data_IF_089524199769
#
_entry.id   IF_089524199769
#
_cell.length_a   1.000
_cell.length_b   1.000
_cell.length_c   1.000
_cell.angle_alpha   90.00
_cell.angle_beta   90.00
_cell.angle_gamma   90.00
#
_symmetry.space_group_name_H-M   'P 1'
#
loop_
_entity.id
_entity.type
_entity.pdbx_description
1 polymer ?
#
# COMPACT_ATOMS: atom_id res chain seq x y z
N UNK A 1 9.40 0.38 17.79
CA UNK A 1 10.68 0.72 16.78
C UNK A 1 10.42 -0.30 15.89
N UNK A 2 9.21 0.37 14.83
CA UNK A 2 8.69 -0.25 14.11
C UNK A 2 9.52 -0.40 12.63
N UNK A 3 10.15 -1.93 12.65
CA UNK A 3 11.18 -2.22 11.88
C UNK A 3 10.71 -2.04 9.92
N UNK A 4 10.09 -1.19 9.23
CA UNK A 4 9.82 -1.01 7.49
C UNK A 4 10.02 -2.38 7.11
N UNK A 5 9.27 -2.86 6.92
CA UNK A 5 9.11 -4.07 6.21
C UNK A 5 9.65 -4.14 4.42
N UNK A 6 9.07 -3.11 4.25
CA UNK A 6 9.23 -2.83 2.77
C UNK A 6 11.09 -2.33 2.88
N UNK A 7 12.02 -1.78 3.55
CA UNK A 7 12.89 -1.60 3.77
C UNK A 7 13.73 -2.90 4.13
N UNK A 8 13.55 -3.54 4.78
CA UNK A 8 13.74 -5.04 5.08
C UNK A 8 13.66 -6.42 3.83
N UNK A 9 12.77 -6.29 3.26
CA UNK A 9 12.41 -6.85 2.08
C UNK A 9 13.64 -6.77 0.55
N UNK A 10 13.90 -4.73 0.66
CA UNK A 10 14.42 -4.26 -0.33
C UNK A 10 16.11 -5.53 0.31
N UNK A 11 16.01 -5.09 1.51
CA UNK A 11 17.14 -5.63 2.48
C UNK A 11 17.72 -6.58 1.88
N UNK A 12 16.50 -7.28 1.91
CA UNK A 12 17.29 -8.83 1.71
C UNK A 12 17.29 -9.55 0.36
N UNK A 13 16.44 -9.10 -0.58
CA UNK A 13 16.89 -8.54 -2.33
C UNK A 13 18.53 -8.49 -2.18
N UNK A 14 18.42 -6.62 -1.64
CA UNK A 14 20.07 -6.55 -2.42
C UNK A 14 21.11 -7.51 -1.38
N UNK A 15 20.74 -7.94 0.03
CA UNK A 15 21.75 -8.70 1.06
C UNK A 15 22.13 -9.80 -0.01
N UNK A 16 21.38 -10.40 -0.68
CA UNK A 16 21.23 -11.96 -1.50
C UNK A 16 22.21 -11.37 -2.87
N UNK A 17 21.12 -10.49 -3.53
CA UNK A 17 21.50 -10.24 -4.85
C UNK A 17 22.96 -9.54 -4.93
N UNK A 18 23.61 -8.35 -4.38
CA UNK A 18 24.19 -7.89 -4.26
C UNK A 18 25.86 -8.70 -3.78
N UNK A 19 25.61 -9.74 -2.81
CA UNK A 19 27.16 -10.28 -2.69
C UNK A 19 27.17 -11.26 -4.11
N UNK A 20 25.99 -11.82 -4.35
CA UNK A 20 26.22 -13.09 -5.81
C UNK A 20 26.67 -12.15 -6.94
N UNK A 21 25.89 -10.44 -6.68
CA UNK A 21 26.54 -10.27 -8.31
C UNK A 21 28.04 -9.57 -8.15
N UNK A 22 28.52 -8.95 -6.97
CA UNK A 22 29.87 -9.03 -6.52
C UNK A 22 30.78 -10.01 -6.88
N UNK A 23 29.98 -11.10 -6.24
CA UNK A 23 31.31 -12.55 -6.65
C UNK A 23 31.20 -12.92 -7.71
N UNK A 24 29.99 -12.79 -8.87
CA UNK A 24 29.80 -13.01 -10.06
C UNK A 24 30.47 -11.86 -10.88
N UNK A 25 30.30 -10.60 -10.30
CA UNK A 25 31.52 -9.86 -10.75
C UNK A 25 32.58 -9.96 -11.21
N UNK A 26 33.48 -10.78 -9.79
CA UNK A 26 34.55 -10.52 -9.39
C UNK A 26 35.20 -11.66 -10.43
N UNK A 27 34.54 -12.79 -10.45
CA UNK A 27 34.51 -13.98 -11.42
C UNK A 27 35.09 -13.82 -12.38
N UNK A 28 33.88 -13.33 -12.99
CA UNK A 28 34.05 -12.65 -14.61
C UNK A 28 34.75 -11.85 -14.83
N UNK A 29 35.22 -10.90 -13.87
CA UNK A 29 36.36 -10.05 -14.50
C UNK A 29 37.75 -10.52 -14.35
N UNK A 30 37.80 -10.86 -13.54
CA UNK A 30 39.33 -12.45 -13.82
C UNK A 30 39.05 -13.65 -14.85
N UNK A 31 38.13 -13.99 -15.31
CA UNK A 31 37.92 -14.86 -16.48
C UNK A 31 38.29 -13.95 -17.89
N UNK A 32 37.44 -12.83 -17.75
CA UNK A 32 37.56 -12.19 -18.89
C UNK A 32 39.11 -11.41 -19.20
N UNK A 33 39.92 -10.98 -17.45
CA UNK A 33 40.95 -10.53 -17.88
C UNK A 33 41.94 -11.57 -17.87
N UNK A 34 42.02 -12.82 -17.50
CA UNK A 34 42.88 -13.70 -18.22
C UNK A 34 42.56 -14.00 -19.50
N UNK A 35 41.15 -14.38 -20.10
CA UNK A 35 41.26 -14.66 -21.13
C UNK A 35 41.70 -13.58 -22.32
N UNK A 36 41.75 -12.35 -21.74
CA UNK A 36 42.36 -11.60 -22.51
C UNK A 36 43.87 -11.33 -22.44
N UNK A 37 44.68 -11.72 -21.94
CA UNK A 37 46.16 -12.14 -21.62
C UNK A 37 46.31 -13.13 -22.76
N UNK A 38 45.62 -13.85 -22.41
CA UNK A 38 45.77 -15.22 -23.29
C UNK A 38 45.50 -14.98 -24.71
N UNK A 39 44.95 -14.05 -25.51
CA UNK A 39 44.34 -13.86 -26.30
C UNK A 39 45.27 -12.74 -26.95
N UNK A 40 45.59 -12.07 -26.28
CA UNK A 40 47.11 -11.06 -26.41
C UNK A 40 48.23 -11.18 -26.27
N UNK A 41 48.41 -12.19 -25.73
CA UNK A 41 49.90 -13.00 -25.48
C UNK A 41 50.31 -13.22 -26.97
N UNK A 42 51.20 -13.00 -27.61
CA UNK A 42 52.17 -13.52 -28.55
C UNK A 42 52.76 -14.76 -28.33
N UNK A 43 52.74 -15.22 -27.22
CA UNK A 43 53.51 -16.24 -26.35
C UNK A 43 52.69 -17.55 -27.03
N UNK A 44 53.84 -18.18 -27.83
CA UNK A 44 53.11 -19.82 -27.92
C UNK A 44 53.21 -20.62 -26.60
N UNK A 45 52.57 -20.19 -25.78
CA UNK A 45 52.97 -21.10 -24.26
C UNK A 45 51.66 -22.16 -24.36
N UNK A 46 52.11 -23.29 -25.07
CA UNK A 46 51.50 -24.40 -24.79
C UNK A 46 51.54 -25.33 -23.74
N UNK A 47 52.49 -24.53 -22.85
CA UNK A 47 52.66 -24.86 -21.09
C UNK A 47 52.36 -24.78 -20.29
N UNK A 48 51.50 -23.45 -20.29
CA UNK A 48 50.47 -22.19 -19.32
C UNK A 48 49.31 -23.56 -18.52
N UNK A 49 49.63 -24.54 -17.71
CA UNK A 49 48.59 -25.00 -16.82
C UNK A 49 47.23 -24.05 -16.66
N UNK A 50 45.78 -24.70 -16.78
CA UNK A 50 44.46 -23.83 -16.64
C UNK A 50 44.77 -23.72 -15.57
N UNK A 51 44.51 -22.46 -14.68
CA UNK A 51 44.47 -22.13 -13.20
C UNK A 51 42.92 -22.87 -13.20
N UNK A 52 42.05 -22.91 -11.91
CA UNK A 52 41.40 -23.61 -11.74
C UNK A 52 40.04 -22.49 -12.12
N UNK A 53 40.16 -21.66 -11.84
CA UNK A 53 38.75 -20.50 -12.01
C UNK A 53 38.67 -20.49 -14.09
N UNK A 54 39.51 -20.74 -14.84
CA UNK A 54 39.24 -20.88 -16.19
C UNK A 54 39.32 -21.58 -16.61
N UNK A 55 39.00 -22.95 -15.81
CA UNK A 55 38.31 -24.43 -15.94
C UNK A 55 37.25 -23.73 -16.00
N UNK A 56 36.45 -22.83 -14.79
CA UNK A 56 35.11 -22.81 -14.55
C UNK A 56 34.72 -21.68 -15.80
N UNK A 57 35.58 -20.98 -15.61
CA UNK A 57 35.13 -19.95 -17.41
C UNK A 57 34.72 -20.52 -18.68
N UNK A 58 35.94 -21.59 -18.64
CA UNK A 58 35.43 -22.21 -20.38
C UNK A 58 33.99 -22.83 -19.87
N UNK A 59 33.38 -23.56 -18.53
CA UNK A 59 32.33 -24.07 -18.98
C UNK A 59 31.07 -23.40 -18.67
N UNK A 60 31.17 -22.06 -17.66
CA UNK A 60 30.10 -20.97 -17.84
C UNK A 60 29.66 -20.24 -19.21
N UNK A 61 31.38 -19.99 -20.06
CA UNK A 61 31.04 -19.59 -21.22
C UNK A 61 30.49 -20.24 -22.17
N UNK A 62 30.87 -21.56 -21.94
CA UNK A 62 30.56 -22.59 -23.00
C UNK A 62 28.94 -22.31 -23.17
N UNK A 63 28.19 -22.83 -24.58
CA UNK A 63 26.95 -23.03 -24.69
C UNK A 63 26.34 -23.75 -23.93
N UNK A 64 26.21 -24.48 -22.80
CA UNK A 64 26.14 -25.07 -21.64
C UNK A 64 26.12 -24.41 -20.77
N UNK A 65 26.58 -23.26 -20.60
CA UNK A 65 26.84 -22.48 -19.31
C UNK A 65 26.00 -21.35 -19.66
N UNK A 66 26.00 -20.90 -21.02
CA UNK A 66 24.73 -19.98 -21.32
C UNK A 66 23.60 -20.02 -21.20
N UNK A 67 23.00 -21.42 -21.89
CA UNK A 67 21.87 -22.27 -21.00
C UNK A 67 21.26 -22.02 -19.64
N UNK A 68 22.31 -22.27 -18.78
CA UNK A 68 21.80 -22.41 -17.41
C UNK A 68 22.21 -20.79 -16.95
N UNK A 69 22.38 -19.45 -17.45
CA UNK A 69 22.68 -17.94 -17.09
C UNK A 69 21.00 -18.20 -17.76
N UNK A 70 20.70 -18.17 -18.63
CA UNK A 70 19.79 -17.97 -19.59
C UNK A 70 18.47 -18.69 -19.02
N UNK A 71 18.44 -19.24 -18.66
CA UNK A 71 17.37 -20.55 -17.38
C UNK A 71 16.91 -20.07 -15.92
N UNK A 72 18.66 -19.37 -15.47
CA UNK A 72 18.34 -18.87 -14.00
C UNK A 72 17.69 -17.44 -14.20
N UNK A 73 17.47 -16.58 -15.71
CA UNK A 73 17.14 -15.20 -15.65
C UNK A 73 15.38 -15.48 -16.25
N UNK A 74 15.39 -16.45 -16.75
CA UNK A 74 14.00 -17.28 -17.26
C UNK A 74 13.23 -17.11 -15.88
N UNK A 75 13.84 -18.18 -14.94
CA UNK A 75 13.27 -18.35 -13.80
C UNK A 75 13.55 -17.36 -12.82
N UNK A 76 14.13 -16.06 -12.79
CA UNK A 76 14.21 -14.67 -12.15
C UNK A 76 12.73 -14.05 -12.86
N UNK A 77 12.69 -14.05 -14.17
CA UNK A 77 11.66 -13.44 -14.63
C UNK A 77 10.31 -14.31 -14.40
N UNK A 78 10.32 -15.02 -14.48
CA UNK A 78 8.61 -15.78 -14.10
C UNK A 78 8.90 -16.17 -12.95
N UNK A 79 9.77 -15.43 -12.00
CA UNK A 79 8.84 -15.66 -10.47
C UNK A 79 8.57 -13.81 -10.03
N UNK A 80 8.79 -13.29 -10.97
CA UNK A 80 8.62 -11.77 -10.83
C UNK A 80 7.39 -11.65 -11.70
N UNK A 81 6.97 -12.05 -12.84
CA UNK A 81 6.06 -12.15 -13.28
C UNK A 81 4.93 -12.92 -12.93
N UNK A 82 5.17 -14.19 -12.41
CA UNK A 82 4.72 -15.12 -11.55
C UNK A 82 4.21 -14.41 -9.91
N UNK A 83 4.88 -13.58 -9.63
CA UNK A 83 4.46 -12.91 -7.92
C UNK A 83 3.59 -12.16 -8.64
N UNK A 84 4.04 -11.03 -9.69
CA UNK A 84 2.54 -10.08 -10.06
C UNK A 84 1.49 -11.06 -10.21
N UNK A 85 1.20 -12.15 -10.96
CA UNK A 85 0.28 -13.12 -11.19
C UNK A 85 -0.43 -13.14 -10.43
N UNK A 86 0.43 -13.80 -9.40
CA UNK A 86 -0.34 -14.29 -8.30
C UNK A 86 -0.96 -13.22 -7.01
N UNK A 87 -0.53 -11.25 -7.55
CA UNK A 87 -1.32 -10.90 -7.04
C UNK A 87 -2.46 -10.55 -7.97
N UNK A 88 -2.38 -10.81 -8.78
CA UNK A 88 -3.20 -10.33 -10.24
C UNK A 88 -3.86 -11.76 -10.32
N UNK A 89 -3.95 -12.51 -10.21
CA UNK A 89 -4.93 -13.81 -10.64
C UNK A 89 -5.99 -13.64 -9.47
N UNK A 90 -6.39 -12.46 -8.63
CA UNK A 90 -7.52 -12.09 -7.74
C UNK A 90 -8.63 -11.74 -9.29
N UNK A 91 -8.35 -11.84 -10.09
CA UNK A 91 -9.64 -11.76 -10.96
C UNK A 91 -10.87 -12.58 -10.84
N UNK A 92 -10.96 -13.42 -10.12
CA UNK A 92 -12.33 -14.30 -9.54
C UNK A 92 -13.06 -13.43 -8.14
N UNK A 93 -12.38 -12.62 -7.82
CA UNK A 93 -12.30 -11.95 -6.56
C UNK A 93 -12.12 -12.55 -5.23
N UNK A 94 -11.11 -13.65 -5.16
CA UNK A 94 -10.78 -14.07 -4.15
C UNK A 94 -9.54 -13.41 -4.10
N UNK A 95 -9.21 -12.75 -2.88
CA UNK A 95 -7.97 -11.96 -2.27
C UNK A 95 -7.35 -13.24 -1.44
N UNK A 96 -5.96 -14.13 -2.15
CA UNK A 96 -5.46 -14.81 -1.33
C UNK A 96 -4.63 -14.56 -0.09
N UNK A 97 -4.49 -13.00 -0.33
CA UNK A 97 -3.01 -12.74 0.83
C UNK A 97 -3.77 -12.17 1.81
N UNK A 98 -5.62 -12.01 1.71
CA UNK A 98 -6.39 -11.65 2.95
C UNK A 98 -6.62 -12.96 4.08
N UNK A 99 -6.52 -14.26 3.56
CA UNK A 99 -7.43 -15.45 4.26
C UNK A 99 -6.54 -15.50 5.27
N UNK A 100 -6.97 -16.29 6.25
CA UNK A 100 -6.89 -15.95 8.12
C UNK A 100 -5.35 -16.89 8.25
N UNK A 101 -4.98 -17.92 7.39
CA UNK A 101 -4.02 -18.56 7.19
C UNK A 101 -2.48 -17.80 6.17
N UNK A 102 -2.76 -17.18 6.04
CA UNK A 102 -1.67 -16.10 5.68
C UNK A 102 -0.78 -15.57 6.74
N UNK A 103 0.47 -15.45 6.46
CA UNK A 103 1.60 -14.83 6.98
C UNK A 103 0.94 -13.18 7.67
N UNK A 104 0.82 -12.20 8.40
CA UNK A 104 1.20 -10.97 8.42
C UNK A 104 1.59 -10.10 7.33
N UNK A 105 2.71 -10.57 7.02
CA UNK A 105 3.94 -9.78 6.13
C UNK A 105 2.70 -10.06 4.42
N UNK A 106 2.39 -11.20 4.37
CA UNK A 106 1.88 -11.39 2.99
C UNK A 106 0.52 -10.93 3.16
N UNK A 107 -0.71 -10.66 4.17
CA UNK A 107 -1.29 -9.83 4.08
C UNK A 107 -1.44 -7.89 4.27
N UNK A 108 -0.39 -7.66 4.47
CA UNK A 108 0.34 -6.27 4.92
C UNK A 108 0.67 -6.00 3.13
N UNK A 109 1.45 -6.50 2.39
CA UNK A 109 1.55 -6.17 1.24
C UNK A 109 0.89 -6.28 0.08
N UNK A 110 -0.50 -7.25 0.20
CA UNK A 110 -1.04 -7.70 -0.33
C UNK A 110 -2.71 -6.20 -0.14
N UNK A 111 -2.62 -5.91 1.18
CA UNK A 111 -3.40 -4.39 1.39
C UNK A 111 -2.59 -3.21 0.90
N UNK A 112 -1.34 -3.18 1.06
CA UNK A 112 -0.97 -2.10 0.09
C UNK A 112 -0.72 -2.12 -0.79
N UNK A 113 -0.84 -3.47 -2.26
CA UNK A 113 -1.55 -3.00 -3.43
C UNK A 113 -2.45 -2.99 -3.41
N UNK A 114 -3.69 -3.34 -2.67
CA UNK A 114 -5.07 -2.88 -3.02
C UNK A 114 -5.22 -1.10 -2.81
N UNK A 115 -4.39 -0.86 -1.91
CA UNK A 115 -4.47 0.62 -1.59
C UNK A 115 -3.65 1.39 -3.35
N UNK A 116 -2.94 0.97 -3.67
CA UNK A 116 -2.26 1.99 -4.90
C UNK A 116 -2.91 1.37 -6.05
N UNK A 117 -3.69 -0.19 -5.88
CA UNK A 117 -4.53 -0.54 -6.91
C UNK A 117 -5.64 -0.90 -6.88
N UNK A 118 -6.89 0.12 -6.81
CA UNK A 118 -8.19 -0.03 -6.89
C UNK A 118 -8.41 -1.16 -7.18
N UNK A 119 -9.32 -2.17 -6.68
CA UNK A 119 -10.25 -3.69 -7.31
C UNK A 119 -11.40 -3.92 -6.56
N UNK A 120 -12.39 -3.12 -7.41
CA UNK A 120 -13.63 -3.15 -6.50
C UNK A 120 -14.11 -4.72 -6.15
N UNK A 121 -13.68 -6.07 -6.21
CA UNK A 121 -13.78 -7.50 -6.41
C UNK A 121 -13.24 -7.77 -4.97
N UNK A 122 -12.47 -6.64 -4.12
CA UNK A 122 -11.97 -6.79 -3.25
C UNK A 122 -12.63 -6.25 -1.67
N UNK A 123 -13.40 -5.52 -2.32
CA UNK A 123 -14.20 -5.23 -1.37
C UNK A 123 -14.47 -6.11 0.05
N UNK A 124 -15.19 -6.99 -0.59
CA UNK A 124 -15.77 -8.30 0.18
C UNK A 124 -14.75 -8.79 1.01
N UNK A 125 -13.97 -8.85 0.45
CA UNK A 125 -12.35 -9.75 1.10
C UNK A 125 -12.33 -8.82 2.27
N UNK A 126 -12.01 -7.35 2.09
CA UNK A 126 -11.75 -6.30 3.59
C UNK A 126 -12.59 -6.54 3.67
N UNK A 127 -14.04 -6.05 3.70
CA UNK A 127 -15.07 -6.53 4.91
C UNK A 127 -14.65 -7.31 6.16
N UNK A 128 -14.79 -9.05 5.12
CA UNK A 128 -14.86 -9.82 5.80
C UNK A 128 -13.28 -10.30 6.79
N UNK A 129 -12.06 -9.54 5.98
CA UNK A 129 -10.89 -9.03 6.78
C UNK A 129 -10.80 -8.12 8.06
N UNK A 130 -11.46 -7.39 7.81
CA UNK A 130 -11.70 -6.18 9.18
C UNK A 130 -12.83 -6.97 10.34
N UNK A 131 -13.93 -7.80 9.66
CA UNK A 131 -14.63 -8.22 10.81
C UNK A 131 -14.36 -9.74 11.16
N UNK A 132 -13.40 -10.69 11.15
CA UNK A 132 -12.72 -11.53 11.74
C UNK A 132 -11.53 -11.25 12.55
N UNK A 133 -11.22 -10.26 12.95
CA UNK A 133 -10.33 -9.37 14.65
C UNK A 133 -9.11 -10.30 14.41
N UNK A 134 -8.61 -9.55 13.49
CA UNK A 134 -6.95 -10.27 13.22
C UNK A 134 -6.36 -9.08 13.78
N UNK A 135 -4.89 -9.27 13.22
CA UNK A 135 -4.17 -7.84 14.06
C UNK A 135 -4.30 -6.74 13.66
N UNK A 136 -4.22 -5.75 14.87
CA UNK A 136 -4.64 -4.73 14.87
C UNK A 136 -4.18 -3.56 13.78
N UNK A 137 -3.12 -3.82 13.73
CA UNK A 137 -2.06 -2.66 12.53
C UNK A 137 -3.05 -3.22 11.45
N UNK A 138 -3.19 -4.57 10.85
CA UNK A 138 -3.36 -4.94 9.26
C UNK A 138 -5.17 -4.44 9.60
N UNK A 139 -5.82 -4.64 10.27
CA UNK A 139 -7.00 -4.46 10.55
C UNK A 139 -7.13 -2.43 10.07
N UNK A 140 -6.16 -1.71 10.65
CA UNK A 140 -5.85 -0.28 10.47
C UNK A 140 -6.19 0.15 8.72
N UNK A 141 -4.90 -0.85 7.90
CA UNK A 141 -4.57 -0.87 6.65
C UNK A 141 -6.01 -1.35 5.53
N UNK A 142 -6.36 -1.98 6.20
CA UNK A 142 -7.85 -2.45 5.84
C UNK A 142 -8.82 -1.39 6.24
N UNK A 143 -9.05 -0.97 6.72
CA UNK A 143 -10.32 0.18 7.04
C UNK A 143 -9.10 1.16 5.72
N UNK A 144 -8.36 1.62 5.26
CA UNK A 144 -7.55 2.36 4.88
C UNK A 144 -8.10 2.11 3.58
N UNK A 145 -7.81 1.30 3.25
CA UNK A 145 -8.02 0.19 1.91
C UNK A 145 -9.64 0.57 1.25
N UNK A 146 -10.35 -0.03 2.42
CA UNK A 146 -11.91 0.68 2.20
C UNK A 146 -12.16 1.76 1.88
N UNK A 147 -11.67 2.80 1.78
CA UNK A 147 -12.17 3.96 1.83
C UNK A 147 -11.60 4.21 0.43
N UNK A 148 -10.72 3.66 -0.26
CA UNK A 148 -10.57 3.88 -1.36
C UNK A 148 -11.58 3.68 -2.60
N UNK A 149 -12.68 3.03 -2.13
CA UNK A 149 -14.37 2.48 -2.70
C UNK A 149 -15.41 3.52 -2.20
N UNK A 150 -15.12 4.96 -2.49
CA UNK A 150 -15.98 5.71 -1.82
C UNK A 150 -18.10 5.31 -2.60
N UNK A 151 -17.41 4.91 -3.71
CA UNK A 151 -18.83 5.05 -4.62
C UNK A 151 -19.43 3.31 -3.79
N UNK A 152 -18.78 2.39 -3.50
CA UNK A 152 -19.57 1.31 -2.44
C UNK A 152 -20.15 1.47 -1.88
N UNK A 153 -21.61 1.36 -1.53
CA UNK A 153 -22.25 1.81 -0.39
C UNK A 153 -21.76 0.33 0.62
N UNK A 154 -21.38 -0.70 0.15
CA UNK A 154 -20.80 -1.95 1.54
C UNK A 154 -19.97 -1.18 2.10
N UNK A 155 -19.08 -0.50 1.17
CA UNK A 155 -17.46 0.06 2.15
C UNK A 155 -17.91 1.22 2.89
N UNK A 156 -18.58 2.00 2.64
CA UNK A 156 -18.70 3.20 2.96
C UNK A 156 -19.95 2.60 4.35
N UNK A 157 -21.04 1.52 4.01
CA UNK A 157 -21.70 1.00 5.72
C UNK A 157 -20.60 0.27 6.52
N UNK A 158 -19.35 -0.13 6.10
CA UNK A 158 -18.65 -0.73 7.13
C UNK A 158 -18.01 0.21 7.50
N UNK A 159 -17.50 1.30 6.99
CA UNK A 159 -16.85 2.57 7.89
C UNK A 159 -17.42 2.83 8.87
N UNK A 160 -19.05 3.30 8.25
CA UNK A 160 -19.70 4.11 9.81
C UNK A 160 -19.84 2.86 10.63
N UNK A 161 -20.45 1.41 10.83
CA UNK A 161 -20.50 0.57 11.41
C UNK A 161 -19.09 0.98 12.22
N UNK A 162 -17.89 0.89 11.79
CA UNK A 162 -16.50 1.03 12.51
C UNK A 162 -16.73 2.44 13.42
N UNK A 163 -16.82 3.20 12.71
CA UNK A 163 -17.04 5.05 13.35
C UNK A 163 -18.51 4.98 14.34
N UNK A 164 -19.37 4.29 14.62
CA UNK A 164 -20.59 4.30 15.64
C UNK A 164 -19.45 2.82 16.25
N UNK A 165 -19.46 1.74 16.00
CA UNK A 165 -19.55 0.74 16.86
C UNK A 165 -18.33 -0.25 17.37
N UNK A 166 -16.99 0.53 16.77
CA UNK A 166 -15.88 0.01 16.41
C UNK A 166 -15.09 -0.03 17.63
N UNK A 167 -14.41 -1.32 18.06
CA UNK A 167 -14.44 -1.73 20.00
C UNK A 167 -13.08 -0.80 20.32
N UNK A 168 -12.50 -0.44 19.24
CA UNK A 168 -11.49 0.58 19.73
C UNK A 168 -11.57 1.85 18.98
N UNK A 169 -11.27 3.04 19.84
CA UNK A 169 -10.80 4.22 19.65
C UNK A 169 -9.95 4.69 18.15
N UNK A 170 -8.95 4.26 17.94
CA UNK A 170 -8.17 4.50 16.77
C UNK A 170 -9.14 3.85 15.57
N UNK A 171 -9.46 2.80 15.53
CA UNK A 171 -10.44 2.25 14.56
C UNK A 171 -11.47 3.31 14.02
N UNK A 172 -12.17 3.53 15.21
CA UNK A 172 -13.15 4.79 14.61
C UNK A 172 -12.56 6.17 14.17
N UNK A 173 -11.30 6.26 14.80
CA UNK A 173 -10.58 7.64 13.84
C UNK A 173 -10.10 7.20 12.42
N UNK A 174 -9.61 6.15 12.63
CA UNK A 174 -9.31 5.82 10.99
C UNK A 174 -10.46 5.50 10.42
N UNK A 175 -11.80 5.50 10.76
CA UNK A 175 -12.70 5.25 9.53
C UNK A 175 -13.52 6.56 9.54
N UNK A 176 -12.89 7.43 10.49
CA UNK A 176 -13.25 8.68 10.39
C UNK A 176 -12.83 9.85 9.48
N UNK A 177 -11.60 9.13 9.13
CA UNK A 177 -10.37 9.95 8.75
C UNK A 177 -10.52 9.42 6.99
N UNK A 178 -10.99 7.65 6.94
CA UNK A 178 -10.75 6.98 5.81
C UNK A 178 -12.36 8.05 4.96
N UNK A 179 -13.52 7.71 5.76
CA UNK A 179 -14.32 8.40 5.06
C UNK A 179 -14.73 9.77 4.52
N UNK A 180 -13.30 11.12 4.98
CA UNK A 180 -13.54 12.20 5.05
C UNK A 180 -12.34 12.43 3.77
N UNK A 181 -11.38 11.60 3.47
CA UNK A 181 -10.40 11.49 2.70
C UNK A 181 -11.08 10.78 1.46
N UNK A 182 -12.18 9.92 1.38
CA UNK A 182 -13.27 9.43 0.79
C UNK A 182 -13.44 10.50 -0.62
N UNK A 183 -13.73 11.52 -0.49
CA UNK A 183 -14.43 13.01 -1.01
C UNK A 183 -15.60 12.48 -1.03
N UNK A 184 -16.50 11.24 -0.73
CA UNK A 184 -17.67 11.11 -1.13
C UNK A 184 -18.72 11.81 -0.33
N UNK A 185 -19.61 12.61 -0.99
CA UNK A 185 -20.65 13.30 0.22
C UNK A 185 -21.31 12.71 0.91
N UNK A 186 -21.72 11.08 1.36
CA UNK A 186 -22.26 10.58 1.54
C UNK A 186 -21.45 9.86 3.17
N UNK A 187 -19.92 9.94 2.80
CA UNK A 187 -19.23 9.68 3.38
C UNK A 187 -18.59 10.94 4.75
N UNK A 188 -18.60 12.47 3.97
CA UNK A 188 -19.16 13.88 4.99
C UNK A 188 -20.49 13.67 5.65
N UNK A 189 -21.54 13.34 5.25
CA UNK A 189 -22.92 12.85 5.77
C UNK A 189 -22.73 12.58 6.95
N UNK A 190 -22.54 10.73 6.83
CA UNK A 190 -22.14 10.04 8.07
C UNK A 190 -21.17 10.29 9.30
N UNK A 191 -19.89 11.55 8.47
CA UNK A 191 -19.15 12.02 9.68
C UNK A 191 -20.22 12.94 10.04
N UNK A 192 -21.17 13.86 9.62
CA UNK A 192 -22.12 15.29 10.56
C UNK A 192 -23.37 14.48 11.28
N UNK A 193 -23.42 12.98 10.81
CA UNK A 193 -23.95 12.12 11.72
C UNK A 193 -23.58 11.73 13.05
N UNK A 194 -22.06 11.53 12.84
CA UNK A 194 -21.33 10.94 13.97
C UNK A 194 -20.58 11.99 14.99
N UNK A 195 -20.98 13.57 14.19
CA UNK A 195 -21.18 14.88 15.15
C UNK A 195 -21.80 15.11 16.34
N UNK A 196 -22.79 14.69 15.85
CA UNK A 196 -23.72 14.69 17.38
C UNK A 196 -23.61 14.49 18.46
N UNK A 197 -23.83 14.89 19.39
CA UNK A 197 -23.67 14.72 21.02
C UNK A 197 -23.75 13.46 21.46
N UNK A 198 -24.68 12.39 20.58
CA UNK A 198 -25.17 10.75 21.00
C UNK A 198 -23.84 10.14 20.35
N UNK A 199 -23.40 10.68 19.80
CA UNK A 199 -22.05 9.78 19.34
C UNK A 199 -20.61 9.21 20.53
N UNK A 200 -20.95 10.60 21.23
CA UNK A 200 -19.84 10.32 22.62
C UNK A 200 -18.44 11.28 22.19
N UNK A 201 -17.95 11.29 22.93
CA UNK A 201 -16.63 12.70 22.96
C UNK A 201 -16.08 12.49 21.81
N UNK A 202 -15.33 11.37 21.62
CA UNK A 202 -14.37 10.72 21.11
C UNK A 202 -14.55 10.82 19.65
N UNK A 203 -15.56 9.57 19.35
CA UNK A 203 -16.07 9.73 17.96
C UNK A 203 -16.19 11.83 17.54
N UNK A 204 -17.16 12.23 18.51
CA UNK A 204 -17.12 13.42 17.97
C UNK A 204 -15.43 14.54 17.48
N UNK A 205 -14.53 14.16 18.35
CA UNK A 205 -13.29 14.74 18.40
C UNK A 205 -12.35 14.67 17.42
N UNK A 206 -12.77 13.31 16.84
CA UNK A 206 -12.20 12.91 15.64
C UNK A 206 -12.51 13.73 14.67
N UNK A 207 -13.89 13.41 14.42
CA UNK A 207 -14.89 13.85 12.81
C UNK A 207 -14.53 15.42 12.82
N UNK A 208 -14.55 16.18 14.13
CA UNK A 208 -14.70 17.30 14.27
C UNK A 208 -13.15 18.18 13.61
N UNK A 209 -12.29 17.21 14.13
CA UNK A 209 -10.69 17.91 13.91
C UNK A 209 -10.57 17.22 12.64
N UNK A 210 -11.05 16.41 11.76
CA UNK A 210 -10.87 15.87 10.38
C UNK A 210 -11.75 17.03 9.57
N UNK A 211 -12.98 17.20 9.80
CA UNK A 211 -13.68 18.50 8.99
C UNK A 211 -12.93 19.93 9.39
N UNK A 212 -12.51 20.39 10.16
CA UNK A 212 -11.49 21.51 10.05
C UNK A 212 -10.47 21.05 9.47
N UNK A 213 -9.91 19.94 9.29
CA UNK A 213 -8.81 19.99 8.08
C UNK A 213 -9.54 20.17 6.38
N UNK A 214 -10.46 19.23 6.20
CA UNK A 214 -11.03 19.14 5.09
C UNK A 214 -11.90 20.28 4.48
N UNK A 215 -12.50 20.71 5.12
CA UNK A 215 -13.64 21.75 4.73
C UNK A 215 -13.13 22.92 4.39
N UNK A 216 -13.84 23.80 3.53
CA UNK A 216 -13.24 25.37 2.95
C UNK A 216 -13.12 26.39 4.49
N UNK A 217 -12.27 26.98 3.89
CA UNK A 217 -11.67 28.25 4.85
C UNK A 217 -13.40 29.19 5.47
N UNK A 218 -14.26 29.12 4.39
CA UNK A 218 -15.63 29.48 5.28
C UNK A 218 -16.29 29.05 6.30
N UNK A 219 -16.11 27.70 6.46
CA UNK A 219 -16.49 26.53 7.10
C UNK A 219 -16.01 27.14 8.83
N UNK A 220 -14.38 27.34 8.48
CA UNK A 220 -13.66 27.47 9.78
C UNK A 220 -14.23 28.50 10.72
N UNK A 221 -15.27 29.42 10.72
CA UNK A 221 -15.42 30.36 11.22
C UNK A 221 -16.90 29.60 11.99
N UNK A 222 -17.37 28.75 11.56
CA UNK A 222 -18.09 27.84 12.59
C UNK A 222 -17.58 26.96 12.91
N UNK A 223 -16.49 26.14 12.75
CA UNK A 223 -15.77 25.63 13.29
C UNK A 223 -14.86 25.44 14.90
N UNK A 224 -14.39 27.46 14.20
CA UNK A 224 -13.28 27.82 15.80
C UNK A 224 -13.99 28.03 17.16
N UNK A 225 -15.76 28.26 16.51
CA UNK A 225 -16.29 28.15 18.35
C UNK A 225 -17.07 26.85 18.63
N UNK A 226 -16.99 26.05 17.88
CA UNK A 226 -17.71 24.38 18.17
C UNK A 226 -16.66 24.35 20.07
N UNK A 227 -17.37 24.75 21.31
CA UNK A 227 -16.62 24.55 21.99
C UNK A 227 -17.61 23.68 23.08
N UNK A 228 -18.37 22.81 22.18
CA UNK A 228 -19.01 21.27 22.45
C UNK A 228 -20.64 21.99 22.66
N UNK A 229 -20.65 23.64 22.48
CA UNK A 229 -22.03 23.50 22.23
C UNK A 229 -23.23 23.01 21.00
N UNK A 230 -24.15 22.36 21.34
CA UNK A 230 -24.99 21.72 20.52
C UNK A 230 -25.45 22.48 19.43
N UNK A 231 -25.99 23.72 19.73
CA UNK A 231 -25.89 24.97 18.66
C UNK A 231 -25.09 25.29 17.87
N UNK A 232 -24.04 25.53 18.02
CA UNK A 232 -22.44 25.38 16.88
C UNK A 232 -22.46 24.42 15.94
N UNK A 233 -22.85 22.62 16.12
CA UNK A 233 -22.37 21.85 15.54
C UNK A 233 -23.67 22.02 14.37
N UNK A 234 -24.99 22.64 15.38
CA UNK A 234 -26.13 22.68 14.00
C UNK A 234 -25.96 23.71 13.02
N UNK A 235 -25.46 24.63 13.62
CA UNK A 235 -24.93 26.00 12.92
C UNK A 235 -24.16 25.06 11.59
N UNK A 236 -23.12 24.55 12.10
CA UNK A 236 -21.88 24.03 10.81
C UNK A 236 -22.23 22.96 10.20
N UNK A 237 -23.91 21.62 10.84
CA UNK A 237 -24.52 21.28 9.88
C UNK A 237 -25.72 22.02 8.55
N UNK A 238 -26.13 22.81 9.30
CA UNK A 238 -27.01 23.75 8.50
C UNK A 238 -26.06 24.28 7.45
N UNK A 239 -24.77 24.93 7.84
CA UNK A 239 -23.95 25.38 6.95
C UNK A 239 -23.51 24.53 5.35
N UNK A 240 -23.23 23.15 5.89
CA UNK A 240 -23.21 22.07 4.78
C UNK A 240 -24.16 21.54 4.05
N UNK A 241 -25.10 21.50 5.07
CA UNK A 241 -26.49 21.18 4.13
C UNK A 241 -26.80 22.11 2.76
N UNK A 242 -26.61 23.48 3.09
CA UNK A 242 -27.15 24.39 2.28
C UNK A 242 -25.91 24.86 1.18
N UNK A 243 -24.74 23.99 1.31
CA UNK A 243 -23.80 24.18 0.31
C UNK A 243 -23.38 22.90 -0.14
N UNK A 244 -23.99 21.99 0.09
CA UNK A 244 -23.06 20.81 -0.09
C UNK A 244 -23.54 20.41 -1.49
N UNK A 245 -24.48 20.99 -2.79
CA UNK A 245 -24.06 20.89 -4.30
C UNK A 245 -23.22 21.55 -4.52
N UNK A 246 -22.72 22.51 -4.34
CA UNK A 246 -21.45 23.74 -4.17
C UNK A 246 -20.20 23.34 -3.99
N UNK A 247 -19.67 22.00 -2.71
CA UNK A 247 -18.36 21.69 -2.68
C UNK A 247 -18.04 20.60 -3.60
N UNK A 248 -16.76 20.96 -3.84
CA UNK A 248 -16.16 20.17 -4.95
C UNK A 248 -14.60 19.41 -4.19
N UNK A 249 -14.72 18.41 -3.92
CA UNK A 249 -13.41 17.43 -3.55
C UNK A 249 -12.48 17.62 -4.53
N UNK A 250 -11.08 18.34 -3.88
CA UNK A 250 -9.98 18.50 -4.50
C UNK A 250 -8.72 17.78 -3.84
N UNK A 251 -8.88 16.35 -4.99
CA UNK A 251 -7.60 15.31 -4.85
C UNK A 251 -6.20 15.39 -4.20
N UNK A 252 -5.87 16.58 -5.33
CA UNK A 252 -4.43 17.69 -4.83
C UNK A 252 -4.31 17.98 -3.20
N UNK A 253 -5.07 18.47 -2.98
CA UNK A 253 -4.99 19.37 -1.84
C UNK A 253 -5.45 18.41 -0.50
N UNK A 254 -6.55 17.08 -0.81
CA UNK A 254 -7.19 16.56 -0.28
C UNK A 254 -8.52 17.53 0.80
N UNK A 255 -8.71 18.08 0.03
CA UNK A 255 -9.56 19.37 0.70
C UNK A 255 -10.97 19.67 0.10
N UNK A 256 -12.26 20.30 0.18
CA UNK A 256 -13.08 20.59 0.18
C UNK A 256 -12.90 21.60 -0.40
N UNK A 257 -13.55 22.04 -1.61
CA UNK A 257 -13.59 23.98 -2.32
C UNK A 257 -14.52 24.09 -2.59
N UNK A 258 -15.47 25.48 -2.08
CA UNK A 258 -16.31 26.02 -2.35
C UNK A 258 -16.70 26.41 -3.45
N UNK A 259 -17.29 26.64 -4.61
CA UNK A 259 -17.48 26.55 -5.94
C UNK A 259 -18.59 27.35 -6.42
N UNK A 260 -18.66 28.43 -7.02
CA UNK A 260 -19.51 29.65 -7.45
C UNK A 260 -19.94 30.52 -6.07
N UNK A 261 -19.56 31.85 -6.52
CA UNK A 261 -20.53 32.99 -6.73
C UNK A 261 -20.53 33.44 -8.29
#
# INVERSE_FOLDING_TARGET
MEIDVSEFAVNITLLVTLPLAVFFGVCFGLVVNRYLIVAYSNRSDANTQPTFPSRWGKHILSWKGLLILCFIFILNFLMDEGRTNYYQSVVGGVVPGLEIERTDSVKFMTLKYLIENKNPHAINSLIDFINNKGNGDLIRHAIYALAHYPDNPDAIHTLSNILYHGQYFFFQLEAAQALADSGDVKGIDTLLEAMQPKSGLAVFSSVFAIFKEKMPAEMEVYLRTIQEDESQIEMAIKWYKKNRDKLKWQEKNKRYFLYGD
#
